data_IF_447188936509
#
_entry.id   IF_447188936509
#
_cell.length_a   1.000
_cell.length_b   1.000
_cell.length_c   1.000
_cell.angle_alpha   90.00
_cell.angle_beta   90.00
_cell.angle_gamma   90.00
#
_symmetry.space_group_name_H-M   'P 1'
#
loop_
_entity.id
_entity.type
_entity.pdbx_description
1 polymer ?
#
# COMPACT_ATOMS: atom_id res chain seq x y z
N UNK A 1 48.02 -8.84 -28.21
CA UNK A 1 48.04 -9.19 -27.37
C UNK A 1 46.61 -10.31 -26.67
N UNK A 2 46.85 -10.91 -26.80
CA UNK A 2 45.44 -11.94 -26.43
C UNK A 2 45.23 -12.71 -25.10
N UNK A 3 44.12 -12.17 -24.69
CA UNK A 3 43.64 -12.46 -23.16
C UNK A 3 43.00 -13.56 -23.31
N UNK A 4 43.29 -14.81 -22.58
CA UNK A 4 42.48 -15.90 -21.97
C UNK A 4 41.13 -15.71 -21.36
N UNK A 5 40.62 -16.04 -21.79
CA UNK A 5 38.89 -16.36 -20.76
C UNK A 5 39.35 -17.39 -19.83
N UNK A 6 38.88 -17.27 -18.87
CA UNK A 6 38.83 -18.56 -17.51
C UNK A 6 37.42 -18.93 -17.40
N UNK A 7 37.55 -19.91 -17.76
CA UNK A 7 36.00 -20.46 -17.39
C UNK A 7 35.50 -21.11 -15.83
N UNK A 8 34.84 -20.14 -15.60
CA UNK A 8 34.06 -20.90 -13.82
C UNK A 8 33.04 -21.81 -14.33
N UNK A 9 33.57 -23.29 -13.42
CA UNK A 9 32.41 -24.28 -13.64
C UNK A 9 31.49 -23.92 -12.25
N UNK A 10 30.39 -23.79 -12.38
CA UNK A 10 29.09 -24.03 -11.19
C UNK A 10 28.63 -25.37 -10.78
N UNK A 11 29.22 -26.09 -9.89
CA UNK A 11 28.47 -27.24 -9.08
C UNK A 11 27.39 -27.43 -8.90
N UNK A 12 26.32 -27.98 -9.79
CA UNK A 12 24.65 -28.15 -9.35
C UNK A 12 24.81 -29.06 -8.32
N UNK A 13 24.60 -28.86 -7.17
CA UNK A 13 23.83 -29.53 -6.29
C UNK A 13 22.67 -29.80 -5.68
N UNK A 14 22.59 -30.63 -6.37
CA UNK A 14 21.12 -31.46 -6.09
C UNK A 14 21.01 -32.14 -4.51
N UNK A 15 19.62 -31.87 -4.14
CA UNK A 15 19.24 -32.33 -2.81
C UNK A 15 18.42 -32.40 -2.53
N UNK A 16 18.02 -33.94 -2.88
CA UNK A 16 16.61 -34.84 -2.85
C UNK A 16 16.95 -35.63 -1.43
N UNK A 17 16.22 -35.19 -0.56
CA UNK A 17 15.40 -36.66 0.27
C UNK A 17 14.25 -35.69 1.44
N UNK A 18 13.31 -36.05 1.62
CA UNK A 18 12.71 -36.27 2.43
C UNK A 18 11.38 -35.84 2.70
N UNK A 19 10.47 -37.05 2.38
CA UNK A 19 9.21 -37.33 2.29
C UNK A 19 9.06 -38.49 3.61
N UNK A 20 8.55 -38.00 4.77
CA UNK A 20 7.52 -38.65 5.11
C UNK A 20 6.97 -38.26 6.86
N UNK A 21 5.71 -38.42 7.06
CA UNK A 21 4.99 -38.15 8.41
C UNK A 21 4.66 -37.03 8.68
N UNK A 22 2.93 -36.70 9.02
CA UNK A 22 2.42 -37.47 9.40
C UNK A 22 0.69 -37.16 9.92
N UNK A 23 -0.22 -37.90 9.30
CA UNK A 23 -1.73 -38.22 9.53
C UNK A 23 -2.06 -37.40 10.50
N UNK A 24 -3.78 -37.01 10.27
CA UNK A 24 -4.57 -37.07 10.62
C UNK A 24 -4.74 -36.19 12.44
N UNK A 25 -5.48 -35.19 11.96
CA UNK A 25 -6.66 -34.91 13.16
C UNK A 25 -7.84 -33.85 12.82
N UNK A 26 -8.96 -34.89 11.75
CA UNK A 26 -10.00 -33.88 11.29
C UNK A 26 -10.83 -34.37 12.77
N UNK A 27 -12.04 -34.06 12.97
CA UNK A 27 -13.30 -34.05 13.74
C UNK A 27 -13.38 -33.71 15.46
N UNK A 28 -13.16 -32.51 15.57
CA UNK A 28 -14.33 -32.16 16.69
C UNK A 28 -14.79 -30.70 16.50
N UNK A 29 -15.81 -30.41 16.55
CA UNK A 29 -16.65 -29.07 16.61
C UNK A 29 -16.50 -29.15 18.00
N UNK A 30 -15.82 -27.92 18.16
CA UNK A 30 -16.06 -27.16 19.60
C UNK A 30 -17.60 -27.30 20.17
N UNK A 31 -17.67 -27.91 21.45
CA UNK A 31 -19.00 -28.06 22.68
C UNK A 31 -18.97 -26.76 22.64
N UNK A 32 -20.37 -26.51 22.31
CA UNK A 32 -20.83 -24.93 23.27
C UNK A 32 -20.94 -25.33 24.64
N UNK A 33 -20.84 -24.16 25.70
CA UNK A 33 -21.22 -24.70 26.70
C UNK A 33 -23.16 -24.30 26.85
N UNK A 34 -23.66 -25.88 27.35
CA UNK A 34 -24.73 -25.54 27.80
C UNK A 34 -25.08 -24.70 29.06
N UNK A 35 -25.87 -23.55 28.87
CA UNK A 35 -26.28 -23.12 30.21
C UNK A 35 -27.89 -23.34 30.36
N UNK A 36 -27.84 -24.27 31.73
CA UNK A 36 -28.99 -24.08 32.00
C UNK A 36 -28.75 -23.43 33.31
N UNK A 37 -29.98 -22.48 33.11
CA UNK A 37 -30.31 -21.38 34.00
C UNK A 37 -31.49 -22.20 34.93
N UNK A 38 -31.62 -23.07 35.97
CA UNK A 38 -32.86 -22.97 36.92
C UNK A 38 -32.49 -21.96 37.84
N UNK A 39 -33.66 -21.05 37.99
CA UNK A 39 -34.41 -20.92 39.51
C UNK A 39 -35.86 -20.22 39.52
N UNK A 40 -36.96 -21.21 40.10
CA UNK A 40 -38.00 -20.91 40.19
C UNK A 40 -38.14 -20.81 41.79
N UNK A 41 -38.18 -19.12 42.43
CA UNK A 41 -38.69 -19.24 43.57
C UNK A 41 -38.28 -17.40 43.95
N UNK A 42 -37.63 -16.81 43.00
CA UNK A 42 -38.29 -15.15 43.28
C UNK A 42 -38.87 -14.57 42.18
N UNK A 43 -39.58 -13.68 42.45
CA UNK A 43 -40.14 -13.06 41.27
C UNK A 43 -39.60 -11.41 41.23
N UNK A 44 -38.40 -11.88 41.48
CA UNK A 44 -37.51 -10.44 40.86
C UNK A 44 -37.13 -10.59 39.35
N UNK A 45 -37.94 -9.67 38.48
CA UNK A 45 -37.97 -9.52 37.03
C UNK A 45 -36.43 -8.63 37.28
N UNK A 46 -35.59 -9.47 36.52
CA UNK A 46 -34.29 -9.43 36.27
C UNK A 46 -34.48 -9.08 34.80
N UNK A 47 -34.55 -7.45 34.76
CA UNK A 47 -34.57 -6.83 33.16
C UNK A 47 -32.80 -7.68 32.50
N UNK A 48 -33.05 -8.55 31.91
CA UNK A 48 -31.79 -8.91 30.85
C UNK A 48 -31.55 -8.36 29.73
N UNK A 49 -30.96 -6.68 30.22
CA UNK A 49 -30.10 -6.01 29.37
C UNK A 49 -29.33 -6.89 28.40
N UNK A 50 -29.68 -7.47 27.43
CA UNK A 50 -28.91 -7.70 25.84
C UNK A 50 -27.98 -7.61 26.07
N UNK A 51 -27.15 -8.97 26.22
CA UNK A 51 -25.50 -8.85 26.04
C UNK A 51 -24.97 -9.37 24.71
N UNK A 52 -25.93 -9.49 23.75
CA UNK A 52 -25.75 -8.59 22.03
C UNK A 52 -25.07 -7.15 21.80
N UNK A 53 -25.47 -6.58 22.60
CA UNK A 53 -25.17 -4.81 22.36
C UNK A 53 -23.75 -4.61 22.47
N UNK A 54 -23.15 -5.56 23.39
CA UNK A 54 -21.64 -5.10 23.59
C UNK A 54 -21.09 -5.80 22.98
N UNK A 55 -21.18 -7.20 21.82
CA UNK A 55 -20.40 -7.15 20.99
C UNK A 55 -20.08 -6.41 19.85
N UNK A 56 -21.29 -5.63 19.89
CA UNK A 56 -21.43 -4.99 18.00
C UNK A 56 -20.66 -3.74 18.48
N UNK A 57 -20.73 -2.91 19.22
CA UNK A 57 -19.68 -1.78 19.97
C UNK A 57 -18.27 -2.10 19.72
N UNK A 58 -17.79 -3.17 19.72
CA UNK A 58 -16.41 -3.09 20.04
C UNK A 58 -15.66 -3.50 18.83
N UNK A 59 -16.45 -4.01 17.83
CA UNK A 59 -16.00 -4.39 16.34
C UNK A 59 -16.50 -2.86 15.12
N UNK A 60 -17.05 -1.97 16.18
CA UNK A 60 -17.30 -0.71 15.59
C UNK A 60 -16.25 -0.17 16.15
N UNK A 61 -15.54 0.12 16.96
CA UNK A 61 -14.50 1.03 17.07
C UNK A 61 -13.17 0.44 16.51
N UNK A 62 -12.90 -0.80 16.16
CA UNK A 62 -12.00 -1.45 15.53
C UNK A 62 -12.02 -0.99 14.15
N UNK A 63 -13.48 -1.56 13.60
CA UNK A 63 -13.39 -1.23 12.41
C UNK A 63 -13.46 0.44 11.84
N UNK A 64 -14.04 1.91 12.72
CA UNK A 64 -13.85 3.03 12.38
C UNK A 64 -12.11 3.25 12.78
N UNK A 65 -11.12 2.75 13.58
CA UNK A 65 -9.99 2.84 13.98
C UNK A 65 -9.32 2.42 12.64
N UNK A 66 -9.66 1.09 11.83
CA UNK A 66 -8.99 0.85 10.49
C UNK A 66 -9.42 2.03 9.36
N UNK A 67 -10.73 2.45 9.24
CA UNK A 67 -11.46 3.31 8.48
C UNK A 67 -10.68 4.94 8.55
N UNK A 68 -9.92 5.09 9.58
CA UNK A 68 -9.38 6.32 9.86
C UNK A 68 -8.22 6.66 9.20
N UNK A 69 -7.80 5.85 8.55
CA UNK A 69 -6.25 5.95 7.96
C UNK A 69 -6.97 6.52 6.25
N UNK A 70 -8.48 5.03 5.46
CA UNK A 70 -8.19 4.91 4.36
C UNK A 70 -8.93 6.10 3.57
N UNK A 71 -8.27 6.13 2.41
CA UNK A 71 -8.52 7.09 1.62
C UNK A 71 -9.79 6.77 0.76
N UNK A 72 -10.68 7.54 0.57
CA UNK A 72 -12.58 7.50 -0.08
C UNK A 72 -12.24 8.13 -1.55
N UNK A 73 -12.76 7.51 -2.36
CA UNK A 73 -12.51 8.06 -3.74
C UNK A 73 -13.14 9.22 -3.63
N UNK A 74 -12.22 10.74 -4.58
CA UNK A 74 -13.06 11.95 -4.63
C UNK A 74 -14.16 12.05 -5.98
N UNK A 75 -13.98 13.17 -6.36
CA UNK A 75 -14.87 13.27 -7.09
C UNK A 75 -14.07 14.04 -8.87
N UNK A 76 -13.07 14.11 -8.68
CA UNK A 76 -12.26 14.60 -9.23
C UNK A 76 -12.17 13.24 -10.87
N UNK A 77 -12.09 13.68 -12.27
CA UNK A 77 -11.78 13.39 -13.51
C UNK A 77 -10.84 12.66 -13.51
N UNK A 78 -10.24 11.13 -14.12
CA UNK A 78 -9.36 11.07 -14.47
C UNK A 78 -8.56 11.63 -15.69
N UNK A 79 -7.58 11.64 -15.23
CA UNK A 79 -6.57 12.70 -16.43
C UNK A 79 -6.53 12.04 -17.88
N UNK A 80 -7.36 12.73 -18.48
CA UNK A 80 -8.12 12.31 -20.23
C UNK A 80 -6.61 12.25 -20.95
N UNK A 81 -6.09 11.37 -21.19
CA UNK A 81 -5.37 11.42 -22.98
C UNK A 81 -5.80 11.22 -24.22
N UNK A 82 -6.04 12.11 -24.98
CA UNK A 82 -6.68 11.65 -26.20
C UNK A 82 -6.59 10.49 -26.87
N UNK A 83 -5.71 9.58 -26.44
CA UNK A 83 -6.08 8.35 -27.02
C UNK A 83 -5.80 7.07 -25.91
N UNK A 84 -6.91 7.71 -24.92
CA UNK A 84 -6.34 6.57 -23.83
C UNK A 84 -7.63 4.93 -24.38
N UNK A 85 -7.50 3.96 -23.78
CA UNK A 85 -8.07 3.03 -24.28
C UNK A 85 -9.18 3.16 -23.01
N UNK A 86 -10.38 2.18 -23.46
CA UNK A 86 -11.67 2.52 -22.79
C UNK A 86 -10.49 1.79 -21.12
N UNK A 87 -11.31 2.21 -20.34
CA UNK A 87 -10.79 2.01 -18.76
C UNK A 87 -11.53 0.84 -18.63
N UNK A 88 -10.57 -0.75 -18.17
CA UNK A 88 -10.93 -1.81 -18.03
C UNK A 88 -10.51 -2.44 -16.37
N UNK A 89 -10.02 -0.70 -16.24
CA UNK A 89 -9.22 -1.40 -14.58
C UNK A 89 -9.13 -0.10 -14.08
N UNK A 90 -8.62 -0.52 -12.93
CA UNK A 90 -7.87 0.89 -12.16
C UNK A 90 -6.19 1.73 -12.59
N UNK A 91 -6.41 2.64 -12.81
CA UNK A 91 -5.56 3.89 -13.01
C UNK A 91 -4.80 4.40 -11.83
N UNK A 92 -3.42 3.93 -12.21
CA UNK A 92 -2.32 4.71 -11.06
C UNK A 92 -1.47 5.40 -12.35
N UNK A 93 -1.60 6.81 -11.64
CA UNK A 93 -1.14 7.73 -12.25
C UNK A 93 0.31 8.41 -11.80
N UNK A 94 1.35 8.74 -12.31
CA UNK A 94 3.02 8.84 -12.05
C UNK A 94 2.85 9.66 -12.81
N UNK A 95 2.52 10.90 -12.64
CA UNK A 95 2.58 12.35 -13.63
C UNK A 95 1.89 12.17 -15.04
N UNK A 96 2.17 11.97 -16.09
CA UNK A 96 1.65 12.29 -17.10
C UNK A 96 1.95 10.41 -17.21
N UNK A 97 2.51 9.92 -16.52
CA UNK A 97 2.53 8.37 -16.61
C UNK A 97 1.48 7.27 -16.35
N UNK A 98 0.40 6.62 -16.87
CA UNK A 98 -0.31 5.54 -16.11
C UNK A 98 -0.08 4.22 -16.39
N UNK A 99 -0.22 3.63 -14.78
CA UNK A 99 0.12 2.10 -14.78
C UNK A 99 -1.81 1.65 -14.82
N UNK A 100 -1.99 0.84 -15.33
CA UNK A 100 -3.64 0.32 -15.56
C UNK A 100 -3.59 -1.01 -15.03
N UNK A 101 -4.43 -1.36 -13.78
CA UNK A 101 -4.18 -2.28 -12.95
C UNK A 101 -5.74 -3.25 -13.07
N UNK A 102 -5.66 -4.63 -13.83
CA UNK A 102 -7.38 -5.07 -14.08
C UNK A 102 -7.48 -5.89 -12.72
N UNK A 103 -6.82 -6.46 -12.65
CA UNK A 103 -7.48 -7.31 -11.30
C UNK A 103 -6.43 -7.13 -9.76
N UNK A 104 -5.10 -6.60 -9.91
CA UNK A 104 -4.43 -6.57 -8.64
C UNK A 104 -5.14 -5.78 -7.75
N UNK A 105 -5.15 -6.09 -6.27
CA UNK A 105 -5.66 -5.22 -5.27
C UNK A 105 -4.56 -4.91 -4.24
N UNK A 106 -3.01 -5.46 -4.41
CA UNK A 106 -1.77 -5.17 -3.58
C UNK A 106 -0.80 -4.82 -4.30
N UNK A 107 -0.34 -3.65 -4.63
CA UNK A 107 0.59 -3.29 -5.48
C UNK A 107 1.31 -2.28 -5.75
N UNK A 108 3.28 -3.16 -6.03
CA UNK A 108 3.94 -2.04 -5.54
C UNK A 108 3.66 -0.65 -6.63
N UNK A 109 3.62 0.50 -6.66
CA UNK A 109 3.74 1.24 -7.67
C UNK A 109 5.16 1.66 -8.22
N UNK A 110 6.06 2.06 -7.10
CA UNK A 110 6.92 2.63 -7.39
C UNK A 110 8.20 1.41 -6.92
N UNK A 111 9.34 1.55 -7.76
CA UNK A 111 10.15 0.51 -6.93
C UNK A 111 11.60 0.87 -7.42
N UNK A 112 12.33 1.21 -6.71
CA UNK A 112 13.89 1.53 -7.43
C UNK A 112 14.88 0.80 -6.14
N UNK A 113 15.45 0.08 -6.83
CA UNK A 113 16.93 -0.51 -6.46
C UNK A 113 16.26 -1.37 -5.63
N UNK A 114 15.47 -2.42 -5.50
CA UNK A 114 14.71 -3.39 -4.99
C UNK A 114 13.65 -2.78 -4.32
N UNK A 115 13.83 -1.52 -3.63
CA UNK A 115 13.20 -0.91 -2.59
C UNK A 115 11.78 -0.27 -2.79
N UNK A 116 10.42 -0.71 -2.14
CA UNK A 116 9.55 -0.55 -2.85
C UNK A 116 9.15 1.25 -1.75
N UNK A 117 9.21 1.91 -2.86
CA UNK A 117 8.84 3.18 -2.33
C UNK A 117 7.67 3.44 -2.09
N UNK A 118 6.71 2.96 -3.08
CA UNK A 118 5.39 3.31 -2.81
C UNK A 118 4.21 1.73 -2.93
N UNK A 119 3.80 1.54 -1.90
CA UNK A 119 2.90 0.58 -2.01
C UNK A 119 1.32 1.05 -2.33
N UNK A 120 0.30 0.43 -3.27
CA UNK A 120 -1.14 0.46 -3.13
C UNK A 120 -1.77 -0.71 -2.81
N UNK A 121 -2.50 -0.89 -1.61
CA UNK A 121 -3.57 -1.77 -1.53
C UNK A 121 -5.20 -1.23 -1.62
N UNK A 122 -5.79 -1.63 -2.40
CA UNK A 122 -6.77 -0.94 -3.14
C UNK A 122 -8.07 -2.08 -2.55
N UNK A 123 -9.24 -1.72 -1.83
CA UNK A 123 -10.03 -1.49 -1.48
C UNK A 123 -11.70 -1.68 -2.00
N UNK A 124 -12.67 -2.27 -1.63
CA UNK A 124 -14.00 -2.07 -2.51
C UNK A 124 -14.27 -0.37 -1.92
N UNK A 125 -13.75 -0.09 -1.03
CA UNK A 125 -14.71 1.17 -0.05
C UNK A 125 -13.36 2.26 0.00
N UNK A 126 -11.89 1.69 -0.67
CA UNK A 126 -11.11 2.78 -0.55
C UNK A 126 -10.00 2.31 -0.90
N UNK A 127 -8.53 3.06 -0.97
CA UNK A 127 -7.39 2.65 -1.15
C UNK A 127 -6.01 3.12 0.48
N UNK A 128 -5.33 2.06 0.91
CA UNK A 128 -4.51 2.44 1.62
C UNK A 128 -3.09 2.90 1.36
N UNK A 129 -2.24 3.70 1.07
CA UNK A 129 -0.92 3.89 0.75
C UNK A 129 0.13 3.34 1.96
N UNK A 130 0.95 2.80 1.08
CA UNK A 130 2.23 3.16 1.95
C UNK A 130 3.28 3.53 1.38
N UNK A 131 4.32 4.13 2.03
CA UNK A 131 5.40 4.68 1.00
C UNK A 131 6.45 5.10 2.12
N UNK A 132 7.65 4.84 2.28
CA UNK A 132 8.86 5.03 2.20
C UNK A 132 9.57 6.17 1.74
N UNK A 133 9.33 7.34 2.81
CA UNK A 133 10.24 8.72 2.28
C UNK A 133 11.99 8.81 2.56
N UNK A 134 12.42 8.62 1.40
CA UNK A 134 14.19 8.78 2.13
C UNK A 134 14.69 10.00 1.44
N UNK A 135 15.85 10.81 2.33
CA UNK A 135 16.24 11.84 1.72
C UNK A 135 17.51 11.74 1.07
N UNK A 136 18.11 12.37 0.93
CA UNK A 136 19.65 12.32 0.20
C UNK A 136 20.40 11.93 0.89
N UNK A 137 20.45 12.33 2.00
CA UNK A 137 21.96 11.23 3.18
C UNK A 137 21.34 9.98 3.37
N UNK A 138 20.27 9.48 3.36
CA UNK A 138 19.79 7.72 3.16
C UNK A 138 19.27 7.45 4.11
N UNK A 139 18.69 8.53 5.25
CA UNK A 139 17.56 8.51 6.06
C UNK A 139 16.30 8.38 5.83
N UNK A 140 15.51 7.59 6.27
CA UNK A 140 14.17 7.07 6.28
C UNK A 140 13.82 8.38 7.12
N UNK A 141 12.77 9.58 6.62
CA UNK A 141 12.46 10.56 7.37
C UNK A 141 11.18 10.64 7.41
N UNK A 142 10.31 9.62 6.69
CA UNK A 142 8.86 9.46 7.01
C UNK A 142 8.51 8.13 6.85
N UNK A 143 7.76 7.21 7.27
CA UNK A 143 7.12 5.90 7.31
C UNK A 143 5.47 5.88 6.50
N UNK A 144 5.13 6.23 5.65
CA UNK A 144 3.53 5.53 5.66
C UNK A 144 3.26 4.32 5.52
N UNK A 145 2.27 3.82 6.64
CA UNK A 145 1.72 2.54 6.49
C UNK A 145 0.40 2.27 6.47
N UNK A 146 -0.07 2.21 5.64
CA UNK A 146 -1.67 2.05 4.89
C UNK A 146 -2.25 2.92 5.82
N UNK A 147 -1.52 4.35 5.23
CA UNK A 147 -2.33 5.93 5.79
C UNK A 147 -1.69 6.14 7.06
N UNK A 148 -1.34 5.28 7.69
CA UNK A 148 -0.75 5.90 9.04
C UNK A 148 0.65 6.58 8.78
N UNK A 149 1.19 7.36 9.74
CA UNK A 149 2.52 7.57 9.47
C UNK A 149 3.06 7.71 10.80
N UNK A 150 4.63 7.17 10.80
CA UNK A 150 5.39 7.61 11.68
C UNK A 150 6.50 8.81 11.28
N UNK A 151 6.64 9.76 12.01
CA UNK A 151 7.53 10.63 11.52
C UNK A 151 8.95 10.83 12.76
N UNK A 152 9.76 10.62 12.12
CA UNK A 152 10.66 10.82 13.20
C UNK A 152 11.15 12.00 14.05
N UNK A 153 11.42 11.51 15.25
CA UNK A 153 11.37 12.43 16.09
C UNK A 153 12.46 13.69 15.87
N UNK A 154 13.32 14.15 15.19
CA UNK A 154 14.08 14.25 14.52
C UNK A 154 13.42 16.02 13.59
N UNK A 155 11.76 15.78 13.46
CA UNK A 155 11.10 16.73 12.30
C UNK A 155 11.38 17.24 11.28
N UNK A 156 12.09 16.37 10.79
CA UNK A 156 12.65 16.51 9.30
C UNK A 156 10.97 16.92 8.18
N UNK A 157 9.69 15.99 8.85
CA UNK A 157 8.46 16.57 8.07
C UNK A 157 7.57 17.00 8.43
N UNK A 158 6.60 17.82 8.17
CA UNK A 158 5.53 18.45 8.77
C UNK A 158 4.62 17.02 8.59
N UNK A 159 3.68 16.62 9.55
CA UNK A 159 2.57 15.93 9.92
C UNK A 159 1.82 15.80 8.37
N UNK A 160 1.12 14.66 7.68
CA UNK A 160 0.86 14.82 7.05
C UNK A 160 -0.47 15.63 7.02
N UNK A 161 -0.79 16.44 6.46
CA UNK A 161 -1.69 17.48 5.91
C UNK A 161 -3.04 16.90 4.77
N UNK A 162 -4.09 16.03 5.73
CA UNK A 162 -5.10 15.89 4.81
C UNK A 162 -5.96 17.33 4.53
N UNK A 163 -6.13 17.12 3.39
CA UNK A 163 -6.79 18.60 2.91
C UNK A 163 -8.70 17.76 2.53
N UNK A 164 -8.60 16.46 2.51
CA UNK A 164 -9.26 16.13 1.98
C UNK A 164 -9.31 14.24 2.33
N UNK A 165 -10.48 13.77 2.50
CA UNK A 165 -10.46 12.43 2.70
C UNK A 165 -9.94 11.46 1.81
N UNK A 166 -9.70 11.82 -0.10
CA UNK A 166 -9.20 11.64 -1.18
C UNK A 166 -7.62 11.63 -0.85
N UNK A 167 -7.09 12.55 -0.27
CA UNK A 167 -5.76 12.99 -0.69
C UNK A 167 -4.82 13.10 1.18
N UNK A 168 -3.76 12.60 0.90
CA UNK A 168 -2.57 12.76 1.55
C UNK A 168 -1.66 13.34 1.31
N UNK A 169 -0.91 14.38 1.91
CA UNK A 169 0.80 14.92 1.34
C UNK A 169 1.32 15.24 2.46
N UNK A 170 2.35 14.34 2.20
CA UNK A 170 3.41 15.03 3.31
C UNK A 170 4.11 16.28 2.81
N UNK A 171 4.75 17.18 3.59
CA UNK A 171 6.14 18.08 2.93
C UNK A 171 7.10 18.05 3.80
N UNK A 172 8.22 18.24 3.30
CA UNK A 172 9.40 18.13 4.07
C UNK A 172 9.45 19.91 4.65
N UNK A 173 10.66 19.92 5.69
CA UNK A 173 10.84 21.08 6.13
C UNK A 173 10.96 22.36 5.79
N UNK A 174 11.43 22.13 4.57
CA UNK A 174 11.40 23.33 3.64
C UNK A 174 9.69 23.90 2.69
N UNK A 175 8.93 23.05 3.09
CA UNK A 175 7.70 23.42 2.67
C UNK A 175 7.15 22.15 1.30
N UNK A 176 8.14 21.88 0.85
CA UNK A 176 8.55 21.20 -0.64
C UNK A 176 7.35 19.76 -0.22
N UNK A 177 6.70 19.47 -1.06
CA UNK A 177 5.63 18.23 -1.61
C UNK A 177 6.85 17.15 -1.78
N UNK A 178 6.97 16.26 -1.00
CA UNK A 178 7.56 14.87 -0.74
C UNK A 178 6.73 13.61 -1.33
N UNK A 179 5.24 13.75 -0.61
CA UNK A 179 4.37 13.20 -1.25
C UNK A 179 3.15 13.44 -1.62
N UNK A 180 3.01 13.46 -2.53
CA UNK A 180 1.33 14.09 -2.75
C UNK A 180 0.58 12.63 -2.99
N UNK A 181 -0.62 11.92 -2.65
CA UNK A 181 -1.01 10.46 -3.21
C UNK A 181 -2.71 11.03 -2.87
N UNK A 182 -3.57 10.71 -4.35
CA UNK A 182 -4.72 11.52 -4.44
C UNK A 182 -5.74 10.26 -5.42
N UNK A 183 -6.39 9.78 -4.35
CA UNK A 183 -7.77 9.17 -4.84
C UNK A 183 -8.67 10.00 -5.82
N UNK A 184 -8.48 10.28 -6.81
CA UNK A 184 -9.37 11.12 -7.73
C UNK A 184 -10.89 10.83 -7.59
N UNK A 185 -10.88 9.60 -8.28
CA UNK A 185 -12.18 8.55 -7.86
C UNK A 185 -12.09 7.24 -8.35
N UNK A 186 -13.08 6.70 -8.44
CA UNK A 186 -13.86 5.11 -8.09
C UNK A 186 -12.10 4.48 -8.71
N UNK A 187 -11.94 4.87 -10.54
CA UNK A 187 -11.15 3.58 -10.76
C UNK A 187 -9.86 4.83 -11.33
N UNK A 188 -8.97 5.66 -10.35
CA UNK A 188 -8.35 6.54 -10.65
C UNK A 188 -7.41 7.02 -9.53
N UNK A 189 -6.11 6.73 -9.41
CA UNK A 189 -5.25 7.14 -8.39
C UNK A 189 -4.09 7.58 -8.67
N UNK A 190 -3.45 8.92 -8.04
CA UNK A 190 -2.78 9.91 -8.75
C UNK A 190 -1.57 10.26 -7.69
N UNK A 191 -0.19 9.86 -7.71
CA UNK A 191 1.17 10.06 -7.54
C UNK A 191 1.81 11.05 -7.69
N UNK A 192 2.74 12.15 -6.75
CA UNK A 192 2.98 13.21 -7.31
C UNK A 192 4.00 13.43 -6.27
N UNK A 193 5.04 14.01 -6.66
CA UNK A 193 6.26 14.25 -5.27
C UNK A 193 7.70 13.83 -6.05
N UNK A 194 8.72 13.68 -4.88
CA UNK A 194 10.41 13.55 -5.06
C UNK A 194 10.64 12.40 -4.13
N UNK A 195 11.02 11.63 -4.49
CA UNK A 195 11.37 10.62 -4.36
C UNK A 195 13.26 10.55 -4.24
N UNK A 196 13.92 10.51 -3.05
CA UNK A 196 15.85 10.39 -2.85
C UNK A 196 15.65 8.93 -2.45
N UNK A 197 16.84 8.80 -3.50
CA UNK A 197 17.82 7.88 -2.68
C UNK A 197 19.09 7.43 -2.87
N UNK A 198 19.64 7.61 -1.46
CA UNK A 198 21.36 7.66 -1.63
C UNK A 198 21.96 6.92 -2.44
N UNK A 199 22.84 7.23 -3.44
CA UNK A 199 23.27 6.94 -4.40
C UNK A 199 23.27 6.90 -5.72
N UNK A 200 21.50 7.96 -5.54
CA UNK A 200 20.97 8.11 -7.26
C UNK A 200 20.18 9.22 -7.06
N UNK A 201 20.22 9.95 -8.23
CA UNK A 201 19.30 11.09 -8.93
C UNK A 201 17.74 11.15 -7.82
N UNK A 202 17.27 12.04 -7.79
CA UNK A 202 15.89 12.53 -7.05
C UNK A 202 15.25 12.36 -8.44
N UNK A 203 14.31 11.51 -8.02
CA UNK A 203 12.85 11.03 -8.81
C UNK A 203 11.86 12.00 -9.07
N UNK A 204 11.73 13.13 -9.46
CA UNK A 204 10.44 14.25 -9.67
C UNK A 204 9.97 13.30 -10.17
N UNK A 205 8.35 13.70 -9.59
CA UNK A 205 7.27 13.18 -10.23
C UNK A 205 6.28 14.76 -10.30
N UNK A 206 6.27 15.19 -11.47
CA UNK A 206 5.09 16.41 -11.30
C UNK A 206 4.06 16.18 -11.95
N UNK A 207 2.95 16.67 -12.01
CA UNK A 207 1.84 16.41 -13.57
C UNK A 207 2.14 15.88 -14.38
N UNK A 208 3.20 16.87 -15.11
CA UNK A 208 3.36 17.12 -16.03
C UNK A 208 4.36 15.91 -16.89
N UNK A 209 5.40 15.67 -15.89
CA UNK A 209 6.44 14.73 -16.05
C UNK A 209 6.99 14.07 -14.90
N UNK A 210 7.76 12.35 -15.21
CA UNK A 210 8.72 12.09 -14.93
C UNK A 210 10.02 12.47 -15.20
N UNK A 211 11.05 13.39 -14.43
CA UNK A 211 12.29 13.35 -14.31
C UNK A 211 12.77 12.51 -13.34
N UNK A 212 14.30 12.27 -13.93
CA UNK A 212 15.34 11.89 -13.31
C UNK A 212 16.07 13.03 -13.59
N UNK A 213 17.16 13.83 -12.46
CA UNK A 213 17.95 14.80 -13.04
C UNK A 213 18.72 14.87 -14.04
N UNK A 214 18.92 13.96 -14.35
CA UNK A 214 19.98 13.38 -15.66
C UNK A 214 19.13 12.98 -16.99
N UNK A 215 17.97 12.78 -16.61
CA UNK A 215 17.21 11.76 -18.01
C UNK A 215 15.45 12.11 -17.54
N UNK A 216 14.68 12.55 -18.95
CA UNK A 216 13.09 12.83 -18.95
C UNK A 216 12.96 11.08 -19.13
N UNK A 217 12.49 10.32 -18.57
CA UNK A 217 11.02 9.03 -18.67
C UNK A 217 9.87 9.56 -19.01
N UNK A 218 9.61 9.07 -20.43
CA UNK A 218 7.77 8.58 -20.81
C UNK A 218 7.24 7.23 -21.44
N UNK A 219 6.47 6.45 -20.86
CA UNK A 219 6.08 5.59 -21.40
C UNK A 219 4.73 5.02 -20.29
N UNK A 220 4.14 4.18 -21.21
CA UNK A 220 3.23 3.97 -20.47
C UNK A 220 3.05 2.19 -20.39
N UNK A 221 3.32 1.61 -19.02
CA UNK A 221 3.79 0.20 -18.73
C UNK A 221 2.27 -0.31 -17.89
N UNK A 222 1.78 -1.45 -18.93
CA UNK A 222 0.85 -2.56 -18.38
C UNK A 222 1.38 -3.39 -17.53
N UNK A 223 1.32 -3.65 -15.97
CA UNK A 223 1.60 -4.68 -15.36
C UNK A 223 1.10 -5.93 -15.08
N UNK A 224 1.80 -6.95 -15.14
CA UNK A 224 0.90 -8.33 -14.91
C UNK A 224 1.14 -8.43 -12.92
N UNK A 225 -0.11 -8.79 -12.79
CA UNK A 225 -0.31 -9.29 -11.09
C UNK A 225 1.02 -9.24 -10.40
N UNK A 226 1.36 -8.42 -9.30
CA UNK A 226 2.62 -8.87 -8.79
C UNK A 226 3.87 -8.37 -9.08
N UNK A 227 3.50 -7.20 -10.17
CA UNK A 227 4.85 -6.43 -10.94
C UNK A 227 4.63 -5.28 -10.49
N UNK A 228 5.75 -4.85 -9.89
CA UNK A 228 5.52 -2.97 -10.07
C UNK A 228 5.59 -2.38 -11.36
N UNK A 229 4.64 -1.28 -11.20
CA UNK A 229 4.12 -0.41 -12.09
C UNK A 229 5.44 -0.07 -13.06
N UNK A 230 5.96 1.03 -11.89
CA UNK A 230 7.32 1.51 -12.69
C UNK A 230 8.69 1.24 -11.80
N UNK A 231 9.62 0.56 -12.30
CA UNK A 231 10.75 -0.15 -11.78
C UNK A 231 12.04 0.61 -12.38
N UNK A 232 12.65 1.59 -11.46
CA UNK A 232 14.17 1.99 -11.85
C UNK A 232 15.27 0.81 -11.59
N UNK A 233 15.75 0.97 -11.64
CA UNK A 233 17.32 0.10 -11.91
C UNK A 233 18.63 1.34 -11.37
#
# INVERSE_FOLDING_TARGET
MKLKSVGVQVAIITGICGLLGVAISLLWPPRAPTVSVGDSNTGQVVSIERANDVVISQNQAAYEAELSGLLIPGKLPSPSREKDPPQKGFRVYLGKNVCELTKARDIVVLKRNGLDLIRLRILPEGVYVSATVIREDGRIVAEIENNAYSINPNNYFQSPIRTDKSTITVRDKDGNVALKASYLNENSFEILGTFELPGFPPLLVTPDKIELETNRLSGVTVTDPGKACYVFN
#
